data_IF_251268732171
#
_entry.id   IF_251268732171
#
_cell.length_a   1.000
_cell.length_b   1.000
_cell.length_c   1.000
_cell.angle_alpha   90.00
_cell.angle_beta   90.00
_cell.angle_gamma   90.00
#
_symmetry.space_group_name_H-M   'P 1'
#
loop_
_entity.id
_entity.type
_entity.pdbx_description
1 polymer ?
#
# COMPACT_ATOMS: atom_id res chain seq x y z
N UNK A 1 -62.18 14.42 -1.23
CA UNK A 1 -61.10 14.03 -2.03
C UNK A 1 -60.04 14.45 -0.76
N UNK A 2 -59.68 13.42 -0.50
CA UNK A 2 -58.51 13.57 0.56
C UNK A 2 -57.04 13.24 0.09
N UNK A 3 -56.57 14.74 -0.25
CA UNK A 3 -54.89 14.96 -1.04
C UNK A 3 -54.03 14.44 -0.09
N UNK A 4 -53.67 12.74 -0.60
CA UNK A 4 -52.54 12.32 0.03
C UNK A 4 -51.49 13.83 -0.60
N UNK A 5 -50.73 13.98 0.98
CA UNK A 5 -49.36 14.91 0.89
C UNK A 5 -48.21 14.02 1.01
N UNK A 6 -47.90 13.96 -0.37
CA UNK A 6 -46.40 12.90 -0.59
C UNK A 6 -45.12 13.22 0.46
N UNK A 7 -44.75 12.89 1.30
CA UNK A 7 -43.86 13.01 2.22
C UNK A 7 -42.45 13.12 0.70
N UNK A 8 -42.00 14.40 1.37
CA UNK A 8 -40.28 14.17 0.29
C UNK A 8 -39.38 13.51 0.72
N UNK A 9 -38.72 12.34 0.41
CA UNK A 9 -37.73 11.73 1.03
C UNK A 9 -36.74 12.82 1.63
N UNK A 10 -36.42 12.05 2.92
CA UNK A 10 -35.81 12.75 3.88
C UNK A 10 -34.39 12.38 3.10
N UNK A 11 -34.06 13.72 2.33
CA UNK A 11 -32.39 13.26 2.34
C UNK A 11 -31.62 12.67 3.55
N UNK A 12 -31.47 11.76 3.80
CA UNK A 12 -30.27 11.32 4.62
C UNK A 12 -28.99 12.07 4.56
N UNK A 13 -28.39 12.69 4.96
CA UNK A 13 -27.30 13.66 4.90
C UNK A 13 -26.02 12.45 4.66
N UNK A 14 -25.44 12.40 3.74
CA UNK A 14 -24.60 11.43 2.96
C UNK A 14 -23.10 11.85 4.05
N UNK A 15 -22.81 10.47 4.23
CA UNK A 15 -21.22 10.78 5.69
C UNK A 15 -20.67 11.26 4.94
N UNK A 16 -19.91 12.52 5.49
CA UNK A 16 -18.84 12.89 5.03
C UNK A 16 -17.14 12.50 5.21
N UNK A 17 -16.60 11.90 4.31
CA UNK A 17 -15.44 11.22 5.00
C UNK A 17 -14.40 11.70 3.94
N UNK A 18 -13.13 11.97 4.56
CA UNK A 18 -12.03 11.82 4.73
C UNK A 18 -11.51 11.12 4.63
N UNK A 19 -10.20 10.99 3.92
CA UNK A 19 -8.99 9.73 3.74
C UNK A 19 -7.94 10.03 3.35
N UNK A 20 -6.82 9.91 5.27
CA UNK A 20 -5.48 10.30 5.30
C UNK A 20 -4.06 9.27 4.78
N UNK A 21 -5.12 8.35 3.93
CA UNK A 21 -4.11 7.24 3.47
C UNK A 21 -4.76 6.25 1.94
N UNK A 22 -3.85 6.22 1.20
CA UNK A 22 -4.33 5.44 -0.34
C UNK A 22 -5.24 4.48 -0.22
N UNK A 23 -4.72 3.36 0.77
CA UNK A 23 -5.33 2.25 0.84
C UNK A 23 -6.56 2.18 1.68
N UNK A 24 -7.10 3.51 2.62
CA UNK A 24 -8.53 3.66 3.09
C UNK A 24 -9.24 4.11 2.04
N UNK A 25 -8.76 4.94 1.22
CA UNK A 25 -8.85 5.52 -0.10
C UNK A 25 -9.88 4.53 -0.44
N UNK A 26 -8.89 3.65 -1.22
CA UNK A 26 -9.11 2.42 -2.46
C UNK A 26 -10.37 1.47 -1.70
N UNK A 27 -10.16 1.14 -0.73
CA UNK A 27 -11.29 0.13 0.44
C UNK A 27 -12.30 1.23 0.17
N UNK A 28 -12.96 2.33 0.44
CA UNK A 28 -13.82 3.14 0.38
C UNK A 28 -14.45 2.97 -0.90
N UNK A 29 -13.84 3.16 -1.64
CA UNK A 29 -14.05 2.72 -3.24
C UNK A 29 -14.37 1.45 -3.42
N UNK A 30 -14.20 0.59 -3.05
CA UNK A 30 -14.37 -0.58 -3.36
C UNK A 30 -15.79 -0.73 -2.43
N UNK A 31 -15.62 -0.13 -1.48
CA UNK A 31 -17.58 -0.81 -0.75
C UNK A 31 -18.86 0.35 -1.31
N UNK A 32 -17.72 0.92 -2.49
CA UNK A 32 -19.01 2.06 -3.22
C UNK A 32 -19.58 3.46 -2.19
N UNK A 33 -18.84 3.95 -1.84
CA UNK A 33 -18.68 5.12 -0.50
C UNK A 33 -17.64 6.41 -1.29
N UNK A 34 -17.24 6.22 -2.70
CA UNK A 34 -16.70 7.43 -3.57
C UNK A 34 -17.03 8.47 -3.30
N UNK A 35 -18.49 8.54 -3.56
CA UNK A 35 -19.42 9.77 -3.37
C UNK A 35 -19.27 10.43 -1.83
N UNK A 36 -18.84 9.60 -0.83
CA UNK A 36 -19.29 10.20 0.24
C UNK A 36 -17.17 10.44 0.72
N UNK A 37 -16.62 10.10 0.03
CA UNK A 37 -15.00 10.74 0.10
C UNK A 37 -15.04 12.39 -0.05
N UNK A 38 -14.95 13.27 0.72
CA UNK A 38 -14.95 15.06 0.47
C UNK A 38 -13.34 15.06 0.31
N UNK A 39 -12.56 14.62 1.08
CA UNK A 39 -11.19 14.72 0.86
C UNK A 39 -10.29 13.63 0.93
N UNK A 40 -9.24 13.67 0.37
CA UNK A 40 -7.76 12.55 0.01
C UNK A 40 -6.28 12.71 0.33
N UNK A 41 -5.40 12.24 0.68
CA UNK A 41 -4.01 12.63 0.11
C UNK A 41 -3.74 13.17 -1.36
N UNK A 42 -2.62 13.35 -1.21
CA UNK A 42 -1.58 13.39 -2.91
C UNK A 42 -1.36 12.14 -3.64
N UNK A 43 -1.50 10.93 -2.47
CA UNK A 43 -1.36 9.87 -3.43
C UNK A 43 -2.54 8.97 -3.37
N UNK A 44 -3.92 9.64 -3.92
CA UNK A 44 -4.88 8.97 -3.94
C UNK A 44 -5.23 8.83 -4.87
N UNK A 45 -4.55 8.06 -5.84
CA UNK A 45 -4.57 7.73 -7.40
C UNK A 45 -5.59 7.07 -7.80
N UNK A 46 -5.96 5.99 -6.95
CA UNK A 46 -6.88 4.98 -7.34
C UNK A 46 -7.81 5.01 -6.46
N UNK A 47 -9.59 4.67 -6.95
CA UNK A 47 -9.27 4.87 -8.17
C UNK A 47 -8.95 6.12 -9.32
N UNK A 48 -9.09 6.00 -10.14
CA UNK A 48 -9.21 7.55 -10.99
C UNK A 48 -9.78 9.16 -10.77
N UNK A 49 -10.95 8.59 -10.52
CA UNK A 49 -11.87 9.65 -9.38
C UNK A 49 -11.26 10.08 -8.11
N UNK A 50 -10.48 9.35 -7.07
CA UNK A 50 -9.78 9.76 -6.14
C UNK A 50 -8.86 10.86 -6.15
N UNK A 51 -8.13 11.00 -7.19
CA UNK A 51 -7.39 11.93 -7.35
C UNK A 51 -7.73 13.75 -7.91
N UNK A 52 -9.26 13.45 -8.03
CA UNK A 52 -9.78 14.64 -8.17
C UNK A 52 -10.40 15.28 -7.22
N UNK A 53 -10.87 14.71 -5.65
CA UNK A 53 -10.87 15.07 -4.72
C UNK A 53 -10.08 15.95 -4.02
N UNK A 54 -10.12 16.90 -3.43
CA UNK A 54 -8.60 18.22 -2.52
C UNK A 54 -8.08 17.38 -1.66
N UNK A 55 -7.03 17.57 -1.92
CA UNK A 55 -5.75 16.88 -1.31
C UNK A 55 -5.41 17.66 -0.42
N UNK A 56 -5.30 16.73 1.14
CA UNK A 56 -5.22 17.66 1.68
C UNK A 56 -4.00 17.20 3.36
N UNK A 57 -2.70 16.70 2.27
CA UNK A 57 -2.06 15.71 2.91
C UNK A 57 -0.72 16.66 1.52
N UNK A 58 0.34 17.37 1.87
CA UNK A 58 1.56 17.71 1.01
C UNK A 58 2.64 16.95 1.87
N UNK A 59 3.74 16.52 1.17
CA UNK A 59 4.82 16.35 1.52
C UNK A 59 5.97 17.26 1.98
N UNK A 60 6.80 17.25 3.11
CA UNK A 60 7.58 18.13 3.51
C UNK A 60 8.95 17.63 2.80
N UNK A 61 9.14 16.36 2.32
CA UNK A 61 10.61 15.68 1.28
C UNK A 61 10.06 16.26 0.18
N UNK A 62 10.93 16.01 -0.92
CA UNK A 62 11.03 16.31 -2.44
C UNK A 62 10.92 14.94 -2.34
N UNK A 63 9.77 14.20 -3.56
CA UNK A 63 9.06 12.83 -4.28
C UNK A 63 10.04 12.77 -5.08
N UNK A 64 10.85 13.72 -5.63
CA UNK A 64 11.57 13.56 -6.92
C UNK A 64 13.12 13.63 -7.07
N UNK A 65 13.64 13.82 -5.56
CA UNK A 65 14.81 13.86 -5.05
C UNK A 65 16.01 12.55 -5.24
N UNK A 66 17.04 12.15 -5.53
CA UNK A 66 17.30 10.98 -5.21
C UNK A 66 18.08 10.60 -4.15
N UNK A 67 17.47 8.66 -4.30
CA UNK A 67 17.00 8.09 -3.00
C UNK A 67 17.75 8.40 -1.51
N UNK A 68 18.97 8.65 -1.65
CA UNK A 68 19.97 9.12 -0.93
C UNK A 68 19.53 10.17 -0.22
N UNK A 69 18.88 11.21 -0.80
CA UNK A 69 18.76 12.78 -0.49
C UNK A 69 17.37 12.32 0.45
N UNK A 70 16.15 11.59 -0.36
CA UNK A 70 14.71 11.53 0.18
C UNK A 70 14.90 11.05 2.07
N UNK A 71 15.66 9.55 1.41
CA UNK A 71 16.67 8.94 2.99
C UNK A 71 17.01 9.98 4.21
N UNK A 72 18.07 10.89 3.63
CA UNK A 72 18.15 11.91 4.44
C UNK A 72 17.75 13.41 4.95
N UNK A 73 16.51 13.45 4.23
CA UNK A 73 15.43 14.05 4.45
C UNK A 73 14.41 13.64 5.84
N UNK A 74 14.12 12.45 5.21
CA UNK A 74 13.43 11.56 6.16
C UNK A 74 14.01 11.84 7.25
N UNK A 75 15.27 11.15 7.61
CA UNK A 75 16.18 10.70 8.94
C UNK A 75 16.01 11.88 9.31
N UNK A 76 16.39 13.46 9.04
CA UNK A 76 16.50 14.72 9.69
C UNK A 76 14.67 15.06 10.34
N UNK A 77 13.96 15.26 9.49
CA UNK A 77 12.87 15.41 9.81
C UNK A 77 12.47 14.07 11.35
N UNK A 78 12.28 13.10 11.10
CA UNK A 78 12.11 12.06 11.97
C UNK A 78 13.38 12.24 13.32
N UNK A 79 14.29 12.42 12.78
CA UNK A 79 14.98 12.80 14.45
C UNK A 79 15.04 14.19 15.20
N UNK A 80 14.10 15.16 14.64
CA UNK A 80 13.52 15.95 15.25
C UNK A 80 11.84 16.06 15.71
N UNK A 81 11.62 14.61 15.31
CA UNK A 81 10.01 14.71 15.74
C UNK A 81 9.07 14.93 15.34
N UNK A 82 9.61 15.63 13.92
CA UNK A 82 8.61 16.19 12.74
C UNK A 82 8.46 15.04 12.02
N UNK A 83 7.22 14.93 11.41
CA UNK A 83 6.20 14.06 10.33
C UNK A 83 6.79 15.05 9.01
N UNK A 84 6.91 14.17 8.32
CA UNK A 84 7.55 13.77 6.77
C UNK A 84 6.17 14.37 6.38
N UNK A 85 5.62 14.70 6.52
CA UNK A 85 3.94 15.55 6.22
C UNK A 85 2.80 16.79 6.52
N UNK A 86 2.54 17.39 6.15
CA UNK A 86 1.76 18.90 6.39
C UNK A 86 0.80 18.29 5.97
N UNK A 87 -0.42 18.13 7.43
CA UNK A 87 -2.33 18.40 7.18
C UNK A 87 -2.52 19.97 6.49
N UNK A 88 -3.24 20.36 5.37
CA UNK A 88 -3.78 21.54 5.52
C UNK A 88 -5.41 21.26 6.48
N UNK A 89 -5.10 21.99 7.97
CA UNK A 89 -6.01 22.02 8.83
C UNK A 89 -7.08 23.25 8.43
N UNK A 90 -7.17 24.06 7.66
CA UNK A 90 -8.06 25.14 7.23
C UNK A 90 -9.10 24.74 6.04
N UNK A 91 -8.16 23.28 5.30
CA UNK A 91 -8.94 22.57 3.90
C UNK A 91 -9.61 21.57 4.98
N UNK A 92 -9.49 20.91 5.90
CA UNK A 92 -10.12 19.66 6.92
C UNK A 92 -11.50 20.30 7.50
N UNK A 93 -11.03 21.35 8.19
CA UNK A 93 -11.83 22.28 9.13
C UNK A 93 -13.16 22.53 8.25
N UNK A 94 -12.94 22.99 6.90
CA UNK A 94 -13.82 23.31 5.93
C UNK A 94 -14.57 22.01 5.22
N UNK A 95 -13.81 21.48 4.84
CA UNK A 95 -14.65 19.65 4.39
C UNK A 95 -15.39 19.35 5.44
N UNK A 96 -15.50 19.68 7.02
CA UNK A 96 -16.97 19.21 7.71
C UNK A 96 -16.72 17.63 8.15
N UNK A 97 -15.52 16.92 7.99
CA UNK A 97 -16.26 15.60 7.79
C UNK A 97 -16.52 14.62 8.88
N UNK A 98 -17.41 14.03 8.92
CA UNK A 98 -18.30 13.42 9.92
C UNK A 98 -16.80 11.99 10.53
N UNK A 99 -16.33 11.57 9.61
CA UNK A 99 -15.43 10.00 9.52
C UNK A 99 -14.10 10.74 9.07
N UNK A 100 -12.73 10.33 9.82
CA UNK A 100 -11.71 10.14 8.93
C UNK A 100 -11.00 9.46 9.17
N UNK A 101 -10.85 8.51 8.66
CA UNK A 101 -9.80 7.35 8.13
C UNK A 101 -8.37 7.98 8.08
N UNK A 102 -7.57 7.72 9.17
CA UNK A 102 -5.91 7.67 8.91
C UNK A 102 -5.44 6.23 9.46
N UNK A 103 -3.74 6.28 9.32
CA UNK A 103 -3.22 5.10 10.12
C UNK A 103 -1.93 5.14 11.32
N UNK A 104 -1.88 4.57 12.12
CA UNK A 104 -0.87 4.32 12.83
C UNK A 104 0.39 2.79 12.91
N UNK A 105 0.76 3.12 11.49
CA UNK A 105 1.73 1.94 11.64
C UNK A 105 2.82 2.43 10.79
N UNK A 106 3.47 3.59 10.51
CA UNK A 106 4.99 4.20 10.27
C UNK A 106 4.57 5.55 10.01
N UNK A 107 5.59 6.30 10.89
CA UNK A 107 5.68 7.67 10.70
C UNK A 107 6.46 8.02 9.41
N UNK A 108 6.40 7.21 8.51
CA UNK A 108 7.16 7.76 7.26
C UNK A 108 6.28 7.46 6.32
N UNK A 109 5.13 6.71 6.16
CA UNK A 109 4.13 5.99 5.34
C UNK A 109 2.79 7.18 5.21
N UNK A 110 2.50 8.04 6.22
CA UNK A 110 1.40 8.70 6.24
C UNK A 110 1.69 10.00 7.10
N UNK A 111 0.43 11.11 7.64
CA UNK A 111 0.26 11.69 8.27
C UNK A 111 0.37 11.22 9.84
N UNK A 112 1.55 11.86 10.62
CA UNK A 112 1.51 10.80 12.38
C UNK A 112 -0.29 11.55 12.95
N UNK A 113 -0.63 10.58 13.71
CA UNK A 113 -1.70 10.96 14.94
C UNK A 113 -1.74 12.51 15.30
N UNK A 114 -0.44 12.66 15.86
CA UNK A 114 -0.20 13.94 16.11
C UNK A 114 -0.51 14.99 15.85
N UNK A 115 0.37 14.97 14.00
CA UNK A 115 -0.27 15.99 13.34
C UNK A 115 -2.01 16.01 13.07
N UNK A 116 -2.18 14.88 13.40
CA UNK A 116 -3.75 15.05 12.81
C UNK A 116 -4.72 15.91 14.25
N UNK A 117 -4.33 15.26 15.37
CA UNK A 117 -4.69 15.49 16.51
C UNK A 117 -4.65 17.14 16.81
N UNK A 118 -3.53 17.67 16.45
CA UNK A 118 -3.04 19.09 15.97
C UNK A 118 -3.54 19.80 15.26
N UNK A 119 -4.60 19.09 14.53
CA UNK A 119 -4.95 19.95 13.41
C UNK A 119 -6.85 19.91 13.63
N UNK A 120 -7.15 18.91 14.29
CA UNK A 120 -8.24 18.94 15.30
C UNK A 120 -8.47 19.55 16.63
N UNK A 121 -7.67 19.91 17.08
CA UNK A 121 -7.72 20.82 18.12
C UNK A 121 -9.00 22.26 17.47
N UNK A 122 -8.35 22.90 16.40
CA UNK A 122 -9.05 23.86 15.87
C UNK A 122 -10.56 24.03 15.34
N UNK A 123 -11.02 22.70 15.70
CA UNK A 123 -12.42 22.19 15.15
C UNK A 123 -13.45 22.52 16.35
N UNK A 124 -14.79 22.88 16.21
CA UNK A 124 -15.86 22.92 16.90
C UNK A 124 -16.66 22.34 17.43
N UNK A 125 -16.33 21.00 16.47
CA UNK A 125 -16.77 19.46 16.57
C UNK A 125 -16.00 18.53 16.74
N UNK A 126 -16.00 17.17 16.84
CA UNK A 126 -15.25 16.46 17.05
C UNK A 126 -15.77 15.34 16.00
N UNK A 127 -14.77 14.84 14.86
CA UNK A 127 -15.44 13.85 13.76
C UNK A 127 -15.01 12.46 14.43
N UNK A 128 -15.51 11.78 14.03
CA UNK A 128 -14.69 10.43 14.42
C UNK A 128 -13.83 10.07 13.40
N UNK A 129 -12.88 9.66 14.44
CA UNK A 129 -11.28 9.38 14.08
C UNK A 129 -10.79 7.77 13.99
N UNK A 130 -11.07 7.08 12.74
CA UNK A 130 -10.65 5.64 12.56
C UNK A 130 -9.24 5.63 12.15
N UNK A 131 -8.53 4.84 12.88
CA UNK A 131 -6.97 4.20 12.66
C UNK A 131 -6.84 2.79 12.68
N UNK A 132 -6.32 2.79 11.12
CA UNK A 132 -5.36 1.36 10.36
C UNK A 132 -4.21 0.97 11.06
N UNK A 133 -3.91 0.25 11.11
CA UNK A 133 -2.74 -0.65 11.64
C UNK A 133 -2.29 -2.17 11.02
N UNK A 134 -2.16 -2.11 10.04
CA UNK A 134 -2.57 -3.80 9.66
C UNK A 134 -0.67 -3.59 9.55
N UNK A 135 -0.46 -5.06 10.15
CA UNK A 135 0.76 -5.61 9.87
C UNK A 135 0.52 -7.31 8.77
N UNK A 136 0.12 -7.38 8.74
CA UNK A 136 -0.65 -8.39 7.85
C UNK A 136 -1.62 -8.15 7.18
N UNK A 137 -2.21 -9.75 6.24
CA UNK A 137 -2.99 -9.97 5.20
C UNK A 137 -4.42 -9.61 5.95
N UNK A 138 -4.64 -10.61 7.47
CA UNK A 138 -5.13 -10.74 8.03
C UNK A 138 -5.97 -9.14 8.72
N UNK A 139 -4.75 -8.64 8.58
CA UNK A 139 -5.34 -7.53 9.62
C UNK A 139 -6.05 -6.81 8.53
N UNK A 140 -5.52 -6.44 7.13
CA UNK A 140 -5.59 -5.78 6.28
C UNK A 140 -7.39 -6.04 5.84
N UNK A 141 -7.62 -7.21 6.18
CA UNK A 141 -9.12 -7.93 6.42
C UNK A 141 -10.04 -7.28 7.37
N UNK A 142 -9.32 -7.23 8.49
CA UNK A 142 -9.59 -6.57 9.64
C UNK A 142 -10.50 -5.25 9.81
N UNK A 143 -9.30 -4.25 8.42
CA UNK A 143 -9.26 -3.06 8.71
C UNK A 143 -10.32 -2.85 7.55
N UNK A 144 -10.86 -3.38 6.33
CA UNK A 144 -11.66 -2.93 5.86
C UNK A 144 -12.73 -3.43 6.48
N UNK A 145 -13.05 -4.61 7.18
CA UNK A 145 -14.42 -4.98 8.05
C UNK A 145 -14.40 -3.39 9.55
N UNK A 146 -13.30 -3.48 9.78
CA UNK A 146 -13.80 -1.68 10.63
C UNK A 146 -13.95 -0.40 9.96
N UNK A 147 -13.75 -0.06 8.90
CA UNK A 147 -13.91 0.43 7.68
C UNK A 147 -15.48 0.33 7.62
N UNK A 148 -16.05 -0.86 7.05
CA UNK A 148 -17.65 -1.23 6.78
C UNK A 148 -18.30 -1.09 7.92
N UNK A 149 -17.96 -1.17 9.46
CA UNK A 149 -18.75 -0.78 10.55
C UNK A 149 -18.76 0.81 10.77
N UNK A 150 -17.55 0.96 10.26
CA UNK A 150 -17.73 2.62 10.51
C UNK A 150 -18.15 3.58 9.77
N UNK A 151 -19.27 2.77 8.91
CA UNK A 151 -19.77 3.79 7.07
C UNK A 151 -21.09 3.02 7.55
N UNK A 152 -21.35 1.68 8.09
CA UNK A 152 -22.63 1.20 7.99
C UNK A 152 -23.28 0.00 6.57
N UNK A 153 -21.40 0.00 6.20
CA UNK A 153 -21.31 -0.68 4.70
C UNK A 153 -20.74 -2.57 5.27
N UNK A 154 -21.24 -2.92 6.35
CA UNK A 154 -20.67 -4.25 6.41
C UNK A 154 -20.79 -5.19 6.12
N UNK A 155 -21.92 -5.39 4.93
CA UNK A 155 -22.24 -6.66 4.38
C UNK A 155 -21.65 -6.49 2.98
N UNK A 156 -20.89 -4.99 2.64
CA UNK A 156 -20.73 -5.24 1.59
C UNK A 156 -18.79 -5.39 1.99
N UNK A 157 -18.14 -4.84 3.02
CA UNK A 157 -17.03 -5.10 3.53
C UNK A 157 -16.77 -6.32 3.37
N UNK A 158 -17.91 -7.55 4.30
CA UNK A 158 -17.63 -9.12 4.25
C UNK A 158 -17.65 -9.51 3.11
N UNK A 159 -18.31 -9.61 2.23
CA UNK A 159 -18.42 -9.91 0.55
C UNK A 159 -17.15 -9.70 0.08
N UNK A 160 -16.57 -8.51 0.12
CA UNK A 160 -15.31 -7.78 -0.23
C UNK A 160 -14.16 -8.41 0.10
N UNK A 161 -14.18 -8.98 1.74
CA UNK A 161 -13.22 -9.64 2.24
C UNK A 161 -13.47 -11.32 1.85
N UNK A 162 -14.41 -11.95 1.74
CA UNK A 162 -14.90 -13.14 1.33
C UNK A 162 -14.04 -13.56 -0.04
N UNK A 163 -14.69 -12.36 -1.33
CA UNK A 163 -13.70 -12.84 -2.56
C UNK A 163 -12.35 -12.37 -2.24
N UNK A 164 -11.86 -11.77 -1.95
CA UNK A 164 -10.46 -11.59 -1.97
C UNK A 164 -9.65 -12.53 -1.24
N UNK A 165 -10.06 -13.28 0.31
CA UNK A 165 -9.92 -14.54 0.40
C UNK A 165 -9.79 -15.61 -0.39
N UNK A 166 -11.03 -15.79 -1.17
CA UNK A 166 -11.30 -16.97 -1.84
C UNK A 166 -10.16 -16.96 -3.65
N UNK A 167 -9.69 -15.94 -3.77
CA UNK A 167 -8.60 -15.36 -4.93
C UNK A 167 -7.26 -15.84 -4.22
N UNK A 168 -6.68 -15.51 -3.33
CA UNK A 168 -5.66 -15.86 -2.59
C UNK A 168 -5.86 -17.21 -2.45
N UNK A 169 -6.42 -17.70 -1.96
CA UNK A 169 -7.25 -19.62 -1.72
C UNK A 169 -6.74 -20.34 -2.95
N UNK A 170 -7.12 -19.85 -4.27
CA UNK A 170 -7.01 -20.13 -5.08
C UNK A 170 -5.45 -20.15 -6.00
N UNK A 171 -4.87 -18.92 -5.75
CA UNK A 171 -3.50 -18.95 -5.81
C UNK A 171 -2.55 -20.05 -4.65
N UNK A 172 -3.08 -20.27 -3.79
CA UNK A 172 -2.50 -20.83 -2.93
C UNK A 172 -2.67 -22.76 -3.62
N UNK A 173 -3.41 -22.74 -3.94
CA UNK A 173 -4.16 -24.54 -4.39
C UNK A 173 -3.63 -24.96 -5.33
N UNK A 174 -3.08 -23.64 -6.72
CA UNK A 174 -2.25 -23.45 -7.56
C UNK A 174 -0.89 -24.08 -7.34
N UNK A 175 0.05 -23.01 -6.45
CA UNK A 175 1.50 -23.07 -6.03
C UNK A 175 1.77 -24.00 -5.27
N UNK A 176 0.56 -24.81 -4.62
CA UNK A 176 0.82 -26.07 -3.49
C UNK A 176 0.97 -27.20 -5.01
N UNK A 177 1.35 -26.78 -6.25
CA UNK A 177 1.78 -28.19 -6.89
C UNK A 177 2.59 -27.61 -7.61
N UNK A 178 3.59 -26.48 -6.85
CA UNK A 178 4.65 -26.33 -7.61
C UNK A 178 5.63 -27.46 -7.09
N UNK A 179 6.95 -27.57 -8.00
CA UNK A 179 8.03 -28.37 -7.48
C UNK A 179 9.45 -27.88 -6.55
N UNK A 180 9.21 -26.50 -6.60
CA UNK A 180 10.07 -25.86 -5.68
C UNK A 180 9.72 -24.49 -5.11
N UNK A 181 9.70 -24.00 -4.09
CA UNK A 181 9.81 -22.59 -3.70
C UNK A 181 11.12 -22.07 -4.07
N UNK A 182 11.15 -21.10 -5.04
CA UNK A 182 12.51 -20.35 -5.04
C UNK A 182 12.75 -19.18 -3.93
N UNK A 183 14.24 -18.84 -4.21
CA UNK A 183 14.10 -18.04 -2.72
C UNK A 183 14.53 -16.43 -3.51
N UNK A 184 13.62 -15.79 -2.40
CA UNK A 184 13.14 -14.57 -3.50
C UNK A 184 13.67 -13.69 -2.07
N UNK A 185 13.89 -12.35 -2.45
CA UNK A 185 14.26 -10.77 -1.85
C UNK A 185 13.64 -10.10 -2.79
N UNK A 186 12.57 -9.23 -1.81
CA UNK A 186 12.03 -8.43 -2.09
C UNK A 186 12.32 -6.96 -1.64
N UNK A 187 13.11 -5.57 -2.41
CA UNK A 187 13.17 -4.40 -1.77
C UNK A 187 12.86 -3.51 -2.00
N UNK A 188 12.05 -2.70 -1.18
CA UNK A 188 11.25 -1.05 -0.98
C UNK A 188 12.49 -0.38 -0.67
N UNK A 189 14.02 -0.13 -1.16
CA UNK A 189 14.79 0.85 -1.18
C UNK A 189 15.84 0.16 -1.77
N UNK A 190 16.66 0.62 -2.53
CA UNK A 190 17.90 0.80 -2.94
C UNK A 190 19.14 1.15 -2.29
N UNK A 191 19.05 2.61 -1.92
CA UNK A 191 20.07 2.88 -1.12
C UNK A 191 19.29 3.97 0.03
N UNK A 192 20.00 3.90 1.28
CA UNK A 192 20.46 2.24 1.70
C UNK A 192 18.96 1.24 1.13
N UNK A 193 19.80 -0.28 1.08
CA UNK A 193 18.47 -1.36 1.03
C UNK A 193 18.23 -1.28 2.04
N UNK A 194 16.49 -1.62 1.80
CA UNK A 194 15.18 -1.65 2.50
C UNK A 194 14.58 -3.00 2.39
N UNK A 195 14.58 -4.13 2.92
CA UNK A 195 13.87 -5.44 2.58
C UNK A 195 12.75 -5.18 3.10
N UNK A 196 11.41 -6.18 2.28
CA UNK A 196 10.38 -5.71 2.58
C UNK A 196 9.92 -6.42 4.06
N UNK A 197 8.62 -5.88 4.56
CA UNK A 197 8.07 -6.43 5.97
C UNK A 197 6.56 -6.20 5.83
N UNK A 198 5.97 -6.08 7.22
CA UNK A 198 4.90 -6.44 7.33
C UNK A 198 3.95 -7.47 6.66
N UNK A 199 2.72 -7.25 5.73
CA UNK A 199 2.42 -7.93 5.27
C UNK A 199 3.43 -8.95 3.66
N UNK A 200 4.29 -7.74 3.22
CA UNK A 200 4.71 -8.73 1.84
C UNK A 200 5.80 -10.20 2.54
N UNK A 201 6.28 -10.81 3.02
CA UNK A 201 6.82 -11.83 3.25
C UNK A 201 6.04 -12.63 3.54
N UNK A 202 4.48 -12.78 3.89
CA UNK A 202 3.28 -13.33 3.62
C UNK A 202 2.45 -13.26 2.63
N UNK A 203 2.81 -12.58 1.78
CA UNK A 203 1.99 -12.31 0.46
C UNK A 203 3.18 -13.32 -0.47
N UNK A 204 4.71 -13.22 -0.13
CA UNK A 204 5.61 -14.08 -0.78
C UNK A 204 5.53 -15.32 -0.72
N UNK A 205 5.08 -16.06 0.92
CA UNK A 205 5.09 -17.52 1.35
C UNK A 205 4.14 -17.70 0.43
N UNK A 206 2.84 -17.14 0.74
CA UNK A 206 1.23 -17.61 -0.32
C UNK A 206 1.28 -18.30 -1.75
N UNK A 207 2.44 -16.85 -2.06
CA UNK A 207 2.44 -16.97 -3.34
C UNK A 207 3.77 -18.09 -3.76
N UNK A 208 3.88 -18.93 -3.05
CA UNK A 208 4.74 -20.39 -3.35
C UNK A 208 6.35 -19.69 -3.23
N UNK A 209 6.51 -18.74 -3.02
CA UNK A 209 8.47 -18.53 -2.75
C UNK A 209 8.83 -18.43 -1.05
N UNK A 210 9.81 -18.11 -1.22
CA UNK A 210 10.37 -18.39 0.55
C UNK A 210 11.23 -16.72 0.58
N UNK A 211 10.51 -15.93 1.12
CA UNK A 211 11.43 -14.34 0.87
C UNK A 211 12.75 -15.18 2.27
N UNK A 212 14.04 -14.53 1.82
CA UNK A 212 15.29 -14.94 2.40
C UNK A 212 15.94 -14.12 3.44
N UNK A 213 14.92 -12.51 3.56
CA UNK A 213 15.39 -11.71 4.55
C UNK A 213 14.19 -11.22 5.16
N UNK A 214 12.82 -11.09 4.41
CA UNK A 214 11.90 -10.11 4.85
C UNK A 214 11.16 -11.02 6.15
N UNK A 215 10.56 -10.25 7.12
CA UNK A 215 9.87 -10.88 8.10
C UNK A 215 8.83 -10.29 8.68
N UNK A 216 7.58 -11.43 8.37
CA UNK A 216 6.16 -11.52 8.71
C UNK A 216 6.06 -10.25 9.69
N UNK A 217 4.96 -9.59 9.53
CA UNK A 217 4.58 -8.55 10.92
C UNK A 217 5.25 -7.52 11.56
N UNK A 218 6.58 -7.92 10.76
CA UNK A 218 7.69 -6.68 11.23
C UNK A 218 8.21 -5.22 10.64
N UNK A 219 8.32 -4.74 11.04
CA UNK A 219 8.50 -3.42 9.89
C UNK A 219 9.82 -3.65 9.22
N UNK A 220 9.72 -3.11 7.91
CA UNK A 220 10.76 -3.22 6.90
C UNK A 220 12.22 -2.77 7.31
N UNK A 221 13.20 -3.54 7.38
CA UNK A 221 14.07 -2.77 7.83
C UNK A 221 15.24 -2.64 6.79
N UNK A 222 16.89 -2.14 7.28
CA UNK A 222 17.79 -1.76 6.57
C UNK A 222 18.60 -3.38 6.30
N UNK A 223 19.56 -3.16 5.35
CA UNK A 223 20.34 -4.44 5.27
C UNK A 223 21.63 -4.18 4.57
N UNK A 224 22.40 -4.74 4.81
CA UNK A 224 24.01 -3.91 3.64
C UNK A 224 24.16 -4.89 2.70
N UNK A 225 24.77 -4.51 1.41
CA UNK A 225 24.82 -5.58 0.42
C UNK A 225 25.65 -6.80 0.50
N UNK A 226 26.57 -6.93 1.87
CA UNK A 226 27.18 -8.34 1.48
C UNK A 226 25.84 -9.07 2.43
N UNK A 227 25.04 -8.79 2.82
CA UNK A 227 23.91 -9.64 3.73
C UNK A 227 23.02 -10.13 2.57
N UNK A 228 22.24 -9.69 1.97
CA UNK A 228 21.92 -9.33 0.54
C UNK A 228 22.78 -10.68 -0.35
N UNK A 229 23.84 -10.47 -0.79
CA UNK A 229 24.97 -11.48 -1.43
C UNK A 229 24.41 -12.48 -0.70
N UNK A 230 25.14 -12.90 0.43
CA UNK A 230 24.90 -14.14 1.44
C UNK A 230 23.70 -14.87 0.92
N UNK A 231 22.39 -14.34 0.98
CA UNK A 231 21.41 -14.71 0.87
C UNK A 231 20.84 -16.01 -0.29
N UNK A 232 22.12 -15.69 -1.56
CA UNK A 232 22.24 -16.09 -2.79
C UNK A 232 20.93 -16.29 -3.25
N UNK A 233 19.69 -14.94 -3.50
CA UNK A 233 18.48 -14.57 -4.07
C UNK A 233 18.37 -15.70 -5.55
N UNK A 234 17.08 -15.74 -5.63
CA UNK A 234 16.90 -16.30 -7.46
C UNK A 234 16.13 -15.97 -7.74
N UNK A 235 15.71 -14.92 -7.68
CA UNK A 235 14.73 -14.12 -7.53
C UNK A 235 14.97 -12.74 -7.05
N UNK A 236 14.69 -11.44 -7.50
CA UNK A 236 14.76 -10.20 -6.76
C UNK A 236 13.02 -8.97 -7.05
N UNK A 237 12.88 -8.47 -6.57
CA UNK A 237 11.43 -8.05 -6.60
C UNK A 237 12.01 -6.51 -5.86
N UNK A 238 11.98 -6.03 -7.14
CA UNK A 238 12.36 -3.89 -6.56
C UNK A 238 11.18 -3.58 -6.45
N UNK A 239 10.71 -3.24 -5.60
CA UNK A 239 9.63 -2.49 -5.13
C UNK A 239 8.83 -1.34 -4.11
N UNK A 240 10.14 -0.27 -4.74
CA UNK A 240 10.28 1.25 -3.76
C UNK A 240 8.78 2.05 -3.43
N UNK A 241 8.66 1.86 -2.22
CA UNK A 241 7.44 2.38 -1.92
C UNK A 241 7.72 3.95 -2.63
N UNK A 242 6.30 4.49 -2.69
CA UNK A 242 5.90 5.56 -4.07
C UNK A 242 6.19 5.45 -5.55
N UNK A 243 6.61 4.23 -5.72
CA UNK A 243 6.99 4.08 -7.32
C UNK A 243 6.06 3.38 -8.02
N UNK A 244 6.27 3.50 -9.39
CA UNK A 244 5.31 2.83 -10.61
C UNK A 244 6.58 1.48 -11.15
N UNK A 245 6.56 0.61 -11.82
CA UNK A 245 7.39 -0.48 -12.27
C UNK A 245 8.37 0.53 -13.15
N UNK A 246 8.14 1.58 -13.88
CA UNK A 246 9.40 1.91 -14.75
C UNK A 246 10.05 2.49 -13.98
N UNK A 247 9.90 3.69 -12.88
CA UNK A 247 10.62 4.35 -11.87
C UNK A 247 11.58 3.27 -11.27
N UNK A 248 10.86 2.10 -10.80
CA UNK A 248 11.30 1.08 -10.10
C UNK A 248 12.47 0.66 -11.19
N UNK A 249 12.55 0.30 -12.52
CA UNK A 249 13.14 -0.45 -13.36
C UNK A 249 14.80 0.94 -13.20
N UNK A 250 14.16 2.04 -13.92
CA UNK A 250 14.91 3.15 -13.64
C UNK A 250 15.97 3.23 -12.92
N UNK A 251 15.63 3.16 -11.63
CA UNK A 251 16.07 3.11 -10.17
C UNK A 251 17.17 2.23 -10.06
N UNK A 252 16.74 0.77 -10.13
CA UNK A 252 17.88 -0.37 -10.24
C UNK A 252 19.17 -0.02 -11.49
N UNK A 253 18.37 0.37 -12.68
CA UNK A 253 19.38 0.53 -13.69
C UNK A 253 20.53 1.15 -13.39
N UNK A 254 20.31 2.55 -12.71
CA UNK A 254 20.88 3.81 -12.40
C UNK A 254 22.42 3.00 -11.44
N UNK A 255 21.74 1.76 -10.75
CA UNK A 255 22.78 1.16 -9.47
C UNK A 255 24.09 0.89 -10.33
N UNK A 256 25.49 0.79 -9.93
CA UNK A 256 26.52 0.54 -9.96
C UNK A 256 26.69 -1.33 -9.43
N UNK A 257 26.01 -2.14 -9.97
CA UNK A 257 26.37 -3.42 -8.86
C UNK A 257 27.76 -4.07 -8.66
N UNK A 258 27.88 -4.79 -8.31
CA UNK A 258 29.63 -5.35 -7.74
C UNK A 258 29.25 -6.34 -8.42
N UNK A 259 30.56 -7.49 -8.32
CA UNK A 259 30.96 -8.43 -9.22
C UNK A 259 30.50 -9.41 -8.22
N UNK A 260 30.18 -9.21 -6.83
CA UNK A 260 29.39 -10.32 -6.18
C UNK A 260 27.88 -9.98 -6.29
N UNK A 261 27.01 -8.97 -7.03
CA UNK A 261 25.67 -8.81 -7.27
C UNK A 261 25.90 -9.62 -8.42
N UNK A 262 26.63 -9.17 -9.42
CA UNK A 262 26.93 -9.49 -10.58
C UNK A 262 26.44 -11.22 -11.07
N UNK A 263 27.12 -12.17 -10.09
CA UNK A 263 27.02 -13.61 -9.54
C UNK A 263 26.04 -14.34 -8.84
N UNK A 264 25.29 -13.20 -8.62
CA UNK A 264 23.68 -14.10 -7.62
C UNK A 264 23.01 -14.65 -9.01
N UNK A 265 22.27 -15.50 -8.40
CA UNK A 265 21.59 -16.22 -9.33
C UNK A 265 20.57 -15.72 -10.00
N UNK A 266 19.44 -14.50 -9.00
CA UNK A 266 18.34 -13.43 -10.08
C UNK A 266 19.41 -13.11 -11.08
N UNK A 267 20.55 -12.17 -11.33
CA UNK A 267 21.10 -11.56 -11.97
C UNK A 267 21.57 -12.30 -13.35
N UNK A 268 22.31 -13.53 -13.22
CA UNK A 268 22.68 -14.39 -14.15
C UNK A 268 21.64 -14.69 -14.89
N UNK A 269 20.87 -15.30 -14.12
CA UNK A 269 19.46 -15.87 -14.76
C UNK A 269 18.22 -14.70 -15.04
N UNK A 270 18.12 -13.85 -15.63
CA UNK A 270 17.57 -12.65 -15.58
C UNK A 270 16.33 -12.42 -14.60
N UNK A 271 16.62 -12.82 -13.72
CA UNK A 271 15.08 -12.98 -12.42
C UNK A 271 15.21 -11.54 -11.83
N UNK A 272 15.12 -10.40 -12.04
CA UNK A 272 14.89 -9.50 -11.79
C UNK A 272 13.60 -8.79 -12.12
N UNK A 273 12.70 -8.11 -10.99
CA UNK A 273 11.49 -7.69 -11.89
C UNK A 273 11.08 -6.17 -10.82
N UNK A 274 10.98 -5.17 -11.57
CA UNK A 274 10.47 -3.94 -11.02
C UNK A 274 9.10 -3.87 -11.07
N UNK A 275 8.30 -3.97 -10.27
CA UNK A 275 6.83 -3.94 -10.15
C UNK A 275 5.90 -2.35 -9.81
N UNK A 276 4.75 -2.11 -9.80
CA UNK A 276 4.10 -0.68 -9.49
C UNK A 276 4.25 -1.33 -8.16
N UNK A 277 4.98 -1.08 -7.01
CA UNK A 277 5.12 -1.09 -5.82
C UNK A 277 3.24 -0.46 -5.35
N UNK A 278 2.86 0.76 -5.71
CA UNK A 278 1.26 1.43 -5.17
C UNK A 278 0.63 0.79 -5.76
N UNK A 279 0.73 0.01 -6.50
CA UNK A 279 -0.49 -1.03 -7.05
C UNK A 279 -0.70 -2.15 -6.47
N UNK A 280 0.37 -2.94 -6.40
CA UNK A 280 1.12 -4.11 -5.63
C UNK A 280 1.11 -4.68 -4.62
N UNK A 281 1.83 -3.99 -3.91
CA UNK A 281 2.62 -4.09 -2.20
C UNK A 281 2.66 -3.14 -1.60
N UNK A 282 2.39 -1.95 -1.68
CA UNK A 282 2.98 -0.52 -0.34
C UNK A 282 1.85 0.03 -0.30
N UNK A 283 1.00 -0.91 -0.65
CA UNK A 283 -0.66 -0.32 -0.02
C UNK A 283 -1.79 -1.14 0.56
N UNK A 284 -1.88 -1.23 1.99
CA UNK A 284 -2.45 -2.36 2.75
C UNK A 284 -4.31 -2.18 2.47
N UNK A 285 -4.43 -2.63 1.09
CA UNK A 285 -6.00 -2.59 0.48
C UNK A 285 -6.40 -3.68 -0.13
N UNK A 286 -7.46 -3.68 -0.96
CA UNK A 286 -7.68 -4.93 -1.56
C UNK A 286 -6.85 -5.35 -3.03
N UNK A 287 -6.12 -4.25 -3.43
CA UNK A 287 -5.00 -4.72 -4.51
C UNK A 287 -4.07 -5.67 -4.24
N UNK A 288 -3.94 -5.87 -2.52
CA UNK A 288 -2.98 -6.86 -2.21
C UNK A 288 -2.79 -8.15 -2.99
N UNK A 289 -4.34 -8.89 -3.49
CA UNK A 289 -4.82 -9.89 -3.78
C UNK A 289 -4.36 -9.40 -5.23
N UNK A 290 -4.45 -8.55 -6.29
CA UNK A 290 -3.62 -8.36 -7.38
C UNK A 290 -2.56 -8.92 -7.23
N UNK A 291 -1.62 -8.47 -6.42
CA UNK A 291 0.01 -8.22 -5.79
C UNK A 291 0.46 -9.95 -5.62
N UNK A 292 -0.18 -10.47 -4.87
CA UNK A 292 -0.22 -11.88 -4.83
C UNK A 292 -0.41 -12.57 -5.89
N UNK A 293 -1.34 -12.82 -6.38
CA UNK A 293 -1.29 -12.91 -7.91
C UNK A 293 -0.36 -12.95 -8.57
N UNK A 294 -0.16 -11.45 -9.17
CA UNK A 294 1.38 -11.71 -9.81
C UNK A 294 2.97 -11.55 -9.01
N UNK A 295 2.83 -11.66 -8.05
CA UNK A 295 4.16 -12.63 -7.53
C UNK A 295 4.04 -13.80 -7.59
N UNK A 296 2.67 -15.00 -7.95
CA UNK A 296 2.60 -16.20 -8.09
C UNK A 296 2.55 -16.49 -9.69
N UNK A 297 2.22 -15.70 -10.37
CA UNK A 297 2.76 -15.69 -11.75
C UNK A 297 4.28 -15.40 -12.19
N UNK A 298 5.21 -14.44 -11.08
CA UNK A 298 6.45 -13.97 -11.73
C UNK A 298 7.15 -15.28 -10.93
N UNK A 299 7.21 -15.78 -10.06
CA UNK A 299 7.95 -16.89 -9.39
C UNK A 299 7.54 -18.50 -10.01
N UNK A 300 6.01 -19.11 -10.47
CA UNK A 300 5.77 -19.71 -10.89
C UNK A 300 4.98 -19.73 -12.63
N UNK A 301 5.93 -19.26 -13.23
CA UNK A 301 5.21 -18.66 -14.78
C UNK A 301 4.44 -19.73 -15.61
N UNK A 302 5.03 -21.20 -15.25
CA UNK A 302 4.76 -22.70 -16.03
C UNK A 302 3.20 -23.08 -15.26
N UNK A 303 2.56 -22.71 -13.97
CA UNK A 303 1.28 -22.58 -12.94
C UNK A 303 0.09 -21.82 -13.92
N UNK A 304 0.56 -20.59 -14.07
CA UNK A 304 -0.27 -19.49 -14.85
C UNK A 304 -0.24 -19.52 -16.34
N UNK A 305 -1.46 -18.88 -16.84
CA UNK A 305 -1.28 -18.87 -18.47
C UNK A 305 -2.01 -17.94 -18.49
N UNK A 306 -2.43 -17.23 -17.65
CA UNK A 306 -3.29 -15.73 -18.05
C UNK A 306 -2.19 -14.62 -18.01
N UNK A 307 -2.02 -13.74 -19.04
CA UNK A 307 -1.19 -12.63 -19.20
C UNK A 307 -1.73 -11.68 -18.47
N UNK A 308 -0.43 -11.59 -17.23
CA UNK A 308 -0.42 -9.73 -16.60
C UNK A 308 -0.70 -8.76 -17.28
N UNK A 309 -1.20 -7.65 -16.57
CA UNK A 309 -1.87 -6.65 -17.07
C UNK A 309 -0.52 -5.58 -17.61
N UNK A 310 -0.41 -5.11 -18.41
CA UNK A 310 0.46 -4.61 -19.12
C UNK A 310 0.85 -3.17 -18.24
N UNK A 311 2.10 -3.31 -17.89
CA UNK A 311 2.75 -1.99 -17.15
C UNK A 311 2.82 -2.82 -15.53
N UNK A 312 2.39 -3.82 -15.28
CA UNK A 312 2.74 -4.08 -14.04
C UNK A 312 3.75 -4.42 -13.32
N UNK A 313 4.86 -4.78 -14.20
CA UNK A 313 6.04 -5.16 -14.17
C UNK A 313 6.80 -4.97 -14.91
N UNK A 314 8.35 -4.64 -14.94
CA UNK A 314 9.01 -4.69 -16.03
C UNK A 314 10.25 -5.61 -15.20
N UNK A 315 10.69 -6.99 -16.57
CA UNK A 315 11.91 -7.77 -16.19
C UNK A 315 13.11 -6.89 -16.53
N UNK A 316 14.01 -7.04 -15.75
CA UNK A 316 15.57 -6.19 -15.88
C UNK A 316 16.56 -7.39 -15.94
#
# INVERSE_FOLDING_TARGET
MAVLCARAPTVVASMRIVSLLPSATEILYALGLGDSVVGVTHECDFPPEAARKPALIKPRVDPHAPQTEIDRQVRELVSRGESIYAVDADLLESLQPDLIVTQDLCHVCAASPDDLATALTRFRYAPRVLTLTPHSLDDVWRDIDCVGQATGAETKAGNLVDNLKCRIAKVESVVDRAARRPRLLCLEWLDPFYVAGHWVPEMVARAGAEDVLGRQREASFRVSSDEIVATNPEVIIIMLCGYDAARNAAEFRAMQLSDSWQRLPACRDNQIFAIDANSYSSRPGPRLADGLELFAHLFHPNLFSEKLSSGAYLKL
#
